data_IF_841886813391
#
_entry.id   IF_841886813391
#
_cell.length_a   1.000
_cell.length_b   1.000
_cell.length_c   1.000
_cell.angle_alpha   90.00
_cell.angle_beta   90.00
_cell.angle_gamma   90.00
#
_symmetry.space_group_name_H-M   'P 1'
#
loop_
_entity.id
_entity.type
_entity.pdbx_description
1 polymer ?
#
# COMPACT_ATOMS: atom_id res chain seq x y z
N UNK A 1 -13.16 -21.44 3.94
CA UNK A 1 -14.89 -20.92 4.19
C UNK A 1 -14.89 -19.91 3.97
N UNK A 2 -15.73 -19.48 3.70
CA UNK A 2 -16.07 -18.29 2.81
C UNK A 2 -17.12 -17.27 3.68
N UNK A 3 -16.29 -16.18 4.80
CA UNK A 3 -17.13 -14.99 5.46
C UNK A 3 -18.24 -14.82 4.69
N UNK A 4 -18.50 -14.74 3.41
CA UNK A 4 -19.47 -14.46 2.35
C UNK A 4 -20.93 -15.61 2.78
N UNK A 5 -20.15 -17.00 2.88
CA UNK A 5 -21.59 -18.11 3.25
C UNK A 5 -21.99 -18.35 4.34
N UNK A 6 -21.30 -17.69 5.70
CA UNK A 6 -21.81 -17.33 6.69
C UNK A 6 -23.10 -15.91 6.48
N UNK A 7 -22.50 -14.87 6.15
CA UNK A 7 -23.41 -13.77 5.33
C UNK A 7 -24.59 -14.17 5.04
N UNK A 8 -24.95 -14.80 4.09
CA UNK A 8 -26.00 -15.78 3.63
C UNK A 8 -27.02 -16.52 4.51
N UNK A 9 -26.18 -17.41 5.19
CA UNK A 9 -26.76 -18.27 6.66
C UNK A 9 -27.58 -17.02 7.13
N UNK A 10 -27.20 -15.53 7.70
CA UNK A 10 -27.60 -14.87 8.42
C UNK A 10 -29.25 -14.18 7.91
N UNK A 11 -28.72 -13.77 6.45
CA UNK A 11 -30.18 -13.85 5.94
C UNK A 11 -31.12 -14.71 5.03
N UNK A 12 -30.69 -16.03 5.42
CA UNK A 12 -31.74 -17.00 5.34
C UNK A 12 -32.49 -17.54 6.57
N UNK A 13 -31.69 -16.82 7.93
CA UNK A 13 -32.96 -17.23 9.29
C UNK A 13 -33.52 -15.89 9.21
N UNK A 14 -32.96 -14.76 8.71
CA UNK A 14 -34.23 -13.66 8.75
C UNK A 14 -35.37 -14.04 7.68
N UNK A 15 -35.47 -14.82 6.69
CA UNK A 15 -36.44 -15.41 5.72
C UNK A 15 -37.16 -16.14 5.99
N UNK A 16 -36.19 -17.16 7.23
CA UNK A 16 -36.83 -18.13 7.95
C UNK A 16 -38.05 -17.81 8.80
N UNK A 17 -37.53 -16.88 9.41
CA UNK A 17 -38.15 -16.36 10.57
C UNK A 17 -39.55 -15.19 9.98
N UNK A 18 -39.58 -14.67 8.92
CA UNK A 18 -40.39 -14.06 8.33
C UNK A 18 -41.44 -14.75 7.90
N UNK A 19 -41.14 -15.81 7.36
CA UNK A 19 -42.04 -17.17 6.85
C UNK A 19 -42.66 -17.55 8.23
N UNK A 20 -42.48 -18.16 8.51
CA UNK A 20 -42.93 -18.46 10.01
C UNK A 20 -43.84 -17.22 10.62
N UNK A 21 -43.37 -16.23 10.72
CA UNK A 21 -45.01 -15.32 11.52
C UNK A 21 -45.80 -14.52 10.43
N UNK A 22 -45.58 -15.11 9.07
CA UNK A 22 -46.66 -14.89 8.27
C UNK A 22 -48.12 -15.68 8.76
N UNK A 23 -47.77 -17.06 9.55
CA UNK A 23 -48.62 -17.55 10.01
C UNK A 23 -48.88 -17.98 11.63
N UNK A 24 -47.88 -17.82 12.05
CA UNK A 24 -47.81 -17.70 13.49
C UNK A 24 -47.66 -16.63 14.07
N UNK A 25 -47.96 -16.46 15.74
CA UNK A 25 -47.45 -15.33 16.23
C UNK A 25 -47.00 -15.66 17.71
N UNK A 26 -45.53 -16.00 17.51
CA UNK A 26 -44.86 -16.36 18.64
C UNK A 26 -44.22 -15.51 19.80
N UNK A 27 -43.73 -15.91 20.92
CA UNK A 27 -43.72 -14.78 22.36
C UNK A 27 -42.77 -13.85 21.95
N UNK A 28 -41.94 -13.72 20.52
CA UNK A 28 -41.10 -12.34 20.56
C UNK A 28 -40.94 -12.55 19.21
N UNK A 29 -40.67 -11.39 18.46
CA UNK A 29 -40.33 -11.40 16.66
C UNK A 29 -39.16 -12.11 16.24
N UNK A 30 -38.22 -11.65 17.34
CA UNK A 30 -36.77 -11.97 16.89
C UNK A 30 -36.83 -13.56 17.61
N UNK A 31 -36.38 -14.89 16.21
CA UNK A 31 -36.37 -16.12 16.50
C UNK A 31 -34.88 -16.08 17.41
N UNK A 32 -34.15 -15.78 17.97
CA UNK A 32 -33.05 -15.56 18.26
C UNK A 32 -33.35 -15.47 19.99
N UNK A 33 -34.33 -15.09 20.75
CA UNK A 33 -35.41 -14.77 21.75
C UNK A 33 -36.21 -15.75 21.95
N UNK A 34 -36.74 -16.83 20.76
CA UNK A 34 -37.56 -18.22 21.38
C UNK A 34 -37.30 -18.88 22.19
N UNK A 35 -38.23 -19.43 22.96
CA UNK A 35 -37.75 -20.47 24.09
C UNK A 35 -39.01 -21.99 23.77
N UNK A 36 -38.28 -22.55 24.78
CA UNK A 36 -39.13 -24.27 24.46
C UNK A 36 -40.39 -24.22 23.96
N UNK A 37 -41.71 -24.12 24.14
CA UNK A 37 -42.62 -23.84 23.30
C UNK A 37 -42.88 -23.18 21.60
N UNK A 38 -42.06 -22.12 21.65
CA UNK A 38 -42.06 -21.27 20.63
C UNK A 38 -40.67 -22.36 19.30
N UNK A 39 -40.27 -22.95 20.21
CA UNK A 39 -39.21 -23.46 19.27
C UNK A 39 -39.75 -24.97 18.52
N UNK A 40 -40.28 -25.69 19.79
CA UNK A 40 -41.28 -26.53 19.43
C UNK A 40 -42.46 -26.36 18.31
N UNK A 41 -42.90 -25.12 18.67
CA UNK A 41 -43.69 -24.91 17.39
C UNK A 41 -43.24 -25.00 15.90
N UNK A 42 -42.55 -24.07 16.03
CA UNK A 42 -41.49 -23.87 14.76
C UNK A 42 -40.98 -25.03 14.06
N UNK A 43 -40.34 -26.03 15.10
CA UNK A 43 -40.40 -27.64 14.55
C UNK A 43 -41.53 -28.62 14.05
N UNK A 44 -42.57 -27.82 14.24
CA UNK A 44 -43.66 -28.51 13.96
C UNK A 44 -43.82 -28.11 12.88
N UNK A 45 -44.20 -26.84 12.59
CA UNK A 45 -43.97 -26.32 11.33
C UNK A 45 -43.12 -27.02 10.10
N UNK A 46 -41.98 -26.56 10.79
CA UNK A 46 -40.75 -26.73 9.64
C UNK A 46 -41.16 -28.48 9.42
N UNK A 47 -41.39 -29.29 10.28
CA UNK A 47 -41.92 -30.10 9.79
C UNK A 47 -42.54 -30.69 8.69
N UNK A 48 -43.81 -30.05 8.74
CA UNK A 48 -44.88 -29.66 8.00
C UNK A 48 -44.69 -29.43 6.52
N UNK A 49 -44.10 -28.24 6.44
CA UNK A 49 -43.83 -27.13 5.15
C UNK A 49 -42.21 -28.31 4.37
N UNK A 50 -41.46 -28.16 4.77
CA UNK A 50 -40.15 -29.28 4.40
C UNK A 50 -39.67 -30.42 4.70
N UNK A 51 -40.39 -30.94 5.39
CA UNK A 51 -40.23 -32.53 5.75
C UNK A 51 -38.98 -33.24 5.92
N UNK A 52 -38.82 -32.30 7.23
CA UNK A 52 -37.29 -32.65 7.86
C UNK A 52 -37.32 -32.01 9.33
N UNK A 53 -36.69 -31.97 10.09
CA UNK A 53 -36.08 -32.04 11.36
C UNK A 53 -35.00 -31.01 12.05
N UNK A 54 -34.93 -30.24 12.67
CA UNK A 54 -34.11 -29.64 13.05
C UNK A 54 -34.26 -30.36 14.94
N UNK A 55 -33.11 -30.33 15.61
CA UNK A 55 -32.72 -30.85 16.90
C UNK A 55 -32.87 -29.77 17.55
N UNK A 56 -33.51 -29.72 18.97
CA UNK A 56 -33.63 -28.69 19.95
C UNK A 56 -32.07 -27.60 19.72
N UNK A 57 -31.04 -28.66 20.10
CA UNK A 57 -29.51 -28.34 20.16
C UNK A 57 -29.00 -28.08 18.62
N UNK A 58 -29.41 -27.80 17.44
CA UNK A 58 -29.30 -27.56 16.20
C UNK A 58 -29.38 -25.72 16.68
N UNK A 59 -30.90 -25.33 16.89
CA UNK A 59 -31.64 -24.94 17.02
C UNK A 59 -30.49 -23.70 17.61
N UNK A 60 -30.41 -24.25 19.14
CA UNK A 60 -29.82 -23.06 20.00
C UNK A 60 -28.55 -22.52 19.46
N UNK A 61 -27.26 -23.83 18.66
CA UNK A 61 -26.13 -23.90 17.48
C UNK A 61 -26.72 -22.52 17.23
N UNK A 62 -27.17 -22.31 16.16
CA UNK A 62 -26.95 -21.80 14.86
C UNK A 62 -28.25 -20.58 14.87
N UNK A 63 -29.39 -20.43 15.41
CA UNK A 63 -30.32 -19.21 15.74
C UNK A 63 -30.09 -18.61 17.22
N UNK A 64 -29.78 -19.02 18.01
CA UNK A 64 -29.26 -18.15 19.56
C UNK A 64 -27.77 -17.45 19.49
N UNK A 65 -26.84 -17.89 18.92
CA UNK A 65 -25.34 -17.43 18.55
C UNK A 65 -25.92 -16.59 17.30
N UNK A 66 -25.34 -15.23 18.25
CA UNK A 66 -24.89 -13.84 16.95
C UNK A 66 -23.96 -13.65 17.68
N UNK A 67 -22.88 -13.32 16.15
CA UNK A 67 -23.03 -13.77 15.23
C UNK A 67 -22.79 -15.21 15.19
N UNK A 68 -23.16 -16.11 14.03
CA UNK A 68 -22.84 -17.71 13.81
C UNK A 68 -21.33 -17.62 13.89
N UNK A 69 -20.97 -18.22 14.11
CA UNK A 69 -18.90 -18.71 13.92
C UNK A 69 -19.31 -20.16 13.27
N UNK A 70 -20.19 -20.65 12.75
CA UNK A 70 -19.77 -22.36 12.30
C UNK A 70 -21.00 -22.36 10.96
N UNK A 71 -21.11 -22.62 9.92
CA UNK A 71 -21.82 -22.93 8.82
C UNK A 71 -22.99 -24.36 9.22
N UNK A 72 -23.52 -24.40 9.46
CA UNK A 72 -24.70 -25.64 9.24
C UNK A 72 -24.46 -26.48 8.20
N UNK A 73 -24.83 -27.91 8.19
CA UNK A 73 -24.20 -28.94 7.33
C UNK A 73 -25.24 -28.98 5.61
N UNK A 74 -24.90 -28.95 4.81
CA UNK A 74 -25.77 -28.40 3.93
C UNK A 74 -27.40 -29.16 3.96
N UNK A 75 -27.21 -30.27 3.97
CA UNK A 75 -28.59 -31.18 4.52
C UNK A 75 -29.90 -29.84 5.24
N UNK A 76 -28.94 -29.35 6.43
CA UNK A 76 -30.00 -28.30 7.59
C UNK A 76 -30.20 -27.23 6.20
N UNK A 77 -28.75 -26.48 5.67
CA UNK A 77 -29.49 -25.27 4.84
C UNK A 77 -30.46 -25.41 3.41
N UNK A 78 -30.24 -26.92 3.17
CA UNK A 78 -31.37 -26.98 1.84
C UNK A 78 -32.62 -26.97 2.96
N UNK A 79 -32.52 -27.60 4.05
CA UNK A 79 -33.97 -27.48 4.64
C UNK A 79 -34.94 -25.91 5.29
N UNK A 80 -34.03 -25.93 5.45
CA UNK A 80 -34.21 -24.19 5.99
C UNK A 80 -34.49 -23.22 4.72
N UNK A 81 -33.83 -23.33 3.58
CA UNK A 81 -34.19 -22.90 2.32
C UNK A 81 -35.51 -23.47 1.47
N UNK A 82 -35.68 -24.90 1.77
CA UNK A 82 -37.32 -25.31 1.44
C UNK A 82 -38.59 -24.50 2.31
N UNK A 83 -37.90 -24.38 3.81
CA UNK A 83 -38.93 -24.01 4.86
C UNK A 83 -39.32 -22.40 4.27
N UNK A 84 -38.24 -21.87 4.06
CA UNK A 84 -38.77 -20.14 3.77
C UNK A 84 -39.00 -19.84 1.73
N UNK A 85 -39.27 -21.36 1.00
CA UNK A 85 -39.84 -21.01 -0.21
C UNK A 85 -38.46 -21.13 -1.29
N UNK A 86 -37.49 -21.61 -1.20
CA UNK A 86 -36.26 -21.95 -2.42
C UNK A 86 -36.28 -23.70 -2.09
N UNK A 87 -36.14 -23.54 -3.46
CA UNK A 87 -36.18 -24.84 -3.98
C UNK A 87 -34.37 -25.70 -3.20
N UNK A 88 -33.65 -24.85 -2.77
CA UNK A 88 -32.27 -25.55 -2.10
C UNK A 88 -31.67 -24.58 -1.43
N UNK A 89 -30.44 -24.92 -0.91
CA UNK A 89 -29.59 -23.94 -0.62
C UNK A 89 -29.08 -22.43 -1.45
N UNK A 90 -28.23 -23.75 -2.89
CA UNK A 90 -27.71 -23.38 -3.88
C UNK A 90 -29.00 -22.27 -4.41
N UNK A 91 -29.95 -22.48 -4.41
CA UNK A 91 -30.80 -21.62 -5.56
C UNK A 91 -31.04 -20.21 -4.55
N UNK A 92 -31.17 -20.37 -3.19
CA UNK A 92 -31.47 -19.23 -2.34
C UNK A 92 -29.88 -18.37 -2.22
N UNK A 93 -29.12 -19.18 -2.39
CA UNK A 93 -27.68 -18.24 -2.48
C UNK A 93 -27.79 -17.36 -3.84
N UNK A 94 -28.13 -18.20 -5.12
CA UNK A 94 -28.37 -17.69 -6.35
C UNK A 94 -29.15 -16.37 -6.06
N UNK A 95 -30.27 -16.93 -5.76
CA UNK A 95 -31.43 -15.52 -5.41
C UNK A 95 -31.07 -14.33 -4.87
N UNK A 96 -29.86 -14.72 -3.75
CA UNK A 96 -29.38 -13.68 -3.24
C UNK A 96 -27.59 -13.59 -3.16
N UNK A 97 -27.60 -13.50 -4.20
CA UNK A 97 -26.16 -13.40 -4.34
C UNK A 97 -25.59 -12.30 -4.08
N UNK A 98 -24.39 -11.73 -3.12
CA UNK A 98 -24.03 -10.69 -3.16
C UNK A 98 -23.28 -10.06 -3.95
N UNK A 99 -22.84 -8.75 -4.66
CA UNK A 99 -22.13 -8.70 -6.00
C UNK A 99 -20.90 -9.09 -6.22
N UNK A 100 -19.87 -9.74 -4.99
CA UNK A 100 -18.93 -10.73 -5.75
C UNK A 100 -19.39 -11.68 -6.12
N UNK A 101 -20.45 -12.73 -5.69
CA UNK A 101 -20.32 -14.32 -6.63
C UNK A 101 -21.57 -13.79 -7.72
N UNK A 102 -22.00 -12.24 -8.08
CA UNK A 102 -22.58 -12.30 -9.22
C UNK A 102 -21.70 -11.63 -10.41
N UNK A 103 -20.46 -11.82 -10.23
CA UNK A 103 -19.61 -12.04 -11.21
C UNK A 103 -19.01 -13.27 -11.75
N UNK A 104 -18.99 -14.46 -10.45
CA UNK A 104 -18.72 -15.70 -10.62
C UNK A 104 -19.67 -16.62 -11.44
N UNK A 105 -20.82 -15.56 -11.41
CA UNK A 105 -21.65 -16.35 -12.25
C UNK A 105 -21.40 -16.25 -13.93
N UNK A 106 -21.49 -14.74 -13.79
CA UNK A 106 -20.91 -14.11 -15.20
C UNK A 106 -19.48 -14.78 -15.82
N UNK A 107 -18.56 -15.08 -15.24
CA UNK A 107 -17.47 -15.54 -15.86
C UNK A 107 -17.60 -16.95 -16.11
N UNK A 108 -18.09 -17.58 -14.98
CA UNK A 108 -18.88 -18.90 -15.71
C UNK A 108 -19.44 -19.46 -16.78
N UNK A 109 -20.54 -18.31 -17.19
CA UNK A 109 -21.27 -18.03 -18.27
C UNK A 109 -20.37 -17.94 -19.62
N UNK A 110 -19.33 -17.04 -19.29
CA UNK A 110 -18.39 -16.63 -20.17
C UNK A 110 -17.41 -17.71 -21.00
N UNK A 111 -17.22 -18.36 -19.52
CA UNK A 111 -16.45 -20.00 -20.21
C UNK A 111 -17.11 -20.97 -21.02
N UNK A 112 -18.69 -20.62 -20.18
CA UNK A 112 -18.88 -21.89 -20.87
C UNK A 112 -19.69 -21.21 -22.56
N UNK A 113 -19.70 -20.06 -23.11
CA UNK A 113 -19.77 -19.49 -24.49
C UNK A 113 -18.35 -19.64 -24.70
N UNK A 114 -17.39 -19.70 -24.34
CA UNK A 114 -15.89 -19.54 -24.82
C UNK A 114 -15.10 -21.09 -25.66
N UNK A 115 -16.14 -21.96 -24.66
CA UNK A 115 -16.39 -23.23 -24.62
C UNK A 115 -16.83 -23.97 -26.13
N UNK A 116 -17.92 -23.01 -26.00
CA UNK A 116 -18.79 -23.16 -27.24
C UNK A 116 -18.16 -22.98 -28.73
N UNK A 117 -17.45 -21.62 -28.84
CA UNK A 117 -16.68 -21.29 -29.57
C UNK A 117 -15.54 -21.90 -29.83
N UNK A 118 -14.71 -22.59 -28.82
CA UNK A 118 -13.85 -23.35 -29.29
C UNK A 118 -13.86 -24.53 -29.98
N UNK A 119 -15.25 -25.26 -30.04
CA UNK A 119 -16.01 -26.24 -30.70
C UNK A 119 -16.34 -25.97 -32.15
N UNK A 120 -16.12 -24.77 -31.96
CA UNK A 120 -17.08 -24.30 -33.81
C UNK A 120 -15.45 -23.94 -34.17
N UNK A 121 -14.28 -23.37 -33.66
CA UNK A 121 -13.19 -23.01 -34.34
C UNK A 121 -12.42 -24.19 -35.03
N UNK A 122 -12.22 -25.33 -33.94
CA UNK A 122 -12.10 -26.67 -34.35
C UNK A 122 -12.01 -27.08 -35.51
N UNK A 123 -13.24 -26.89 -36.36
CA UNK A 123 -13.77 -27.38 -37.96
C UNK A 123 -13.16 -26.67 -39.00
N UNK A 124 -12.24 -25.85 -39.12
CA UNK A 124 -11.77 -25.28 -40.10
C UNK A 124 -10.27 -25.42 -40.38
N UNK A 125 -9.80 -25.78 -41.76
CA UNK A 125 -8.00 -26.39 -42.18
C UNK A 125 -7.17 -25.42 -41.87
N UNK A 126 -6.36 -25.81 -41.16
CA UNK A 126 -5.25 -24.66 -41.42
C UNK A 126 -4.11 -24.82 -42.30
N UNK A 127 -3.13 -23.85 -42.49
CA UNK A 127 -1.57 -23.25 -43.11
C UNK A 127 -1.16 -22.33 -43.24
N UNK A 128 0.15 -22.21 -43.26
CA UNK A 128 1.14 -22.70 -42.12
C UNK A 128 2.02 -21.35 -41.93
N UNK A 129 2.66 -21.56 -40.59
CA UNK A 129 3.24 -20.69 -39.54
C UNK A 129 5.00 -20.49 -40.31
N UNK A 130 5.75 -19.53 -40.27
CA UNK A 130 7.19 -19.19 -40.16
C UNK A 130 7.58 -18.75 -38.94
N UNK A 131 8.02 -19.44 -37.97
CA UNK A 131 9.16 -19.20 -37.39
C UNK A 131 10.62 -18.90 -37.56
N UNK A 132 10.94 -17.57 -36.80
CA UNK A 132 12.48 -17.38 -36.50
C UNK A 132 12.74 -17.47 -35.58
N UNK A 133 13.62 -17.99 -34.63
CA UNK A 133 14.46 -17.76 -33.21
C UNK A 133 15.35 -17.09 -33.35
N UNK A 134 16.00 -16.38 -31.78
CA UNK A 134 17.21 -15.47 -31.73
C UNK A 134 18.51 -16.16 -31.31
N UNK A 135 19.40 -16.42 -31.90
CA UNK A 135 20.50 -16.51 -31.32
C UNK A 135 21.83 -15.67 -30.43
N UNK A 136 22.37 -16.64 -29.13
CA UNK A 136 22.66 -16.35 -27.98
C UNK A 136 24.09 -16.34 -28.68
N UNK A 137 25.16 -15.63 -28.33
CA UNK A 137 26.36 -15.59 -27.90
C UNK A 137 27.39 -15.51 -26.48
N UNK A 138 27.87 -15.78 -26.09
CA UNK A 138 28.48 -15.65 -24.78
C UNK A 138 30.16 -15.64 -24.99
N UNK A 139 30.77 -14.27 -24.15
CA UNK A 139 32.32 -14.27 -24.01
C UNK A 139 32.61 -14.31 -22.62
N UNK A 140 33.86 -15.29 -22.22
CA UNK A 140 34.66 -16.04 -21.14
C UNK A 140 35.51 -14.98 -20.53
N UNK A 141 35.17 -14.65 -19.08
CA UNK A 141 36.30 -14.24 -18.94
C UNK A 141 37.79 -14.66 -18.73
N UNK A 142 39.06 -13.94 -18.00
CA UNK A 142 40.56 -14.60 -18.06
C UNK A 142 40.43 -13.96 -16.49
N UNK A 143 41.17 -15.35 -16.08
CA UNK A 143 41.93 -14.73 -15.06
C UNK A 143 43.61 -15.24 -14.59
N UNK A 144 44.26 -14.12 -13.79
CA UNK A 144 45.96 -15.15 -13.02
C UNK A 144 46.68 -14.86 -13.81
N UNK A 145 48.00 -14.19 -13.50
CA UNK A 145 49.04 -15.16 -12.67
C UNK A 145 49.34 -13.73 -12.01
N UNK A 146 50.10 -14.08 -10.92
CA UNK A 146 50.84 -13.77 -10.01
C UNK A 146 52.00 -13.90 -10.25
N UNK A 147 53.05 -12.67 -9.40
CA UNK A 147 54.39 -12.73 -9.30
C UNK A 147 54.82 -12.36 -7.95
N UNK A 148 55.11 -12.93 -7.05
CA UNK A 148 55.97 -12.82 -6.34
C UNK A 148 58.00 -13.20 -6.43
N UNK A 149 58.68 -12.44 -5.92
CA UNK A 149 59.99 -13.03 -5.07
C UNK A 149 60.31 -12.20 -3.96
N UNK A 150 60.43 -12.31 -3.06
CA UNK A 150 61.02 -11.98 -1.75
C UNK A 150 62.79 -11.92 -1.31
N UNK A 151 63.08 -11.71 -0.44
CA UNK A 151 64.23 -11.68 0.58
C UNK A 151 65.36 -10.60 0.21
N UNK A 152 65.96 -10.25 0.84
CA UNK A 152 66.34 -9.81 2.69
C UNK A 152 67.61 -8.93 3.12
N UNK A 153 67.51 -7.86 3.81
CA UNK A 153 68.63 -8.01 4.92
C UNK A 153 68.44 -6.75 5.72
N UNK A 154 68.11 -7.42 7.23
CA UNK A 154 68.23 -6.39 8.58
C UNK A 154 69.96 -5.94 8.56
N UNK A 155 70.30 -4.94 9.05
CA UNK A 155 71.60 -4.39 10.01
C UNK A 155 71.20 -3.30 10.92
N UNK A 156 72.09 -3.33 11.96
CA UNK A 156 71.86 -2.56 13.22
C UNK A 156 72.50 -1.63 13.80
N UNK A 157 71.81 -1.09 14.64
CA UNK A 157 72.16 0.13 15.52
C UNK A 157 73.44 0.59 16.17
N UNK A 158 73.67 1.69 16.30
CA UNK A 158 75.22 1.76 17.00
C UNK A 158 74.86 3.35 17.94
N UNK A 159 75.07 3.11 19.12
CA UNK A 159 75.25 4.12 20.39
C UNK A 159 76.66 4.68 20.62
N UNK A 160 77.39 5.54 21.08
CA UNK A 160 77.50 6.03 21.76
C UNK A 160 78.18 7.88 21.94
N UNK A 161 78.57 8.48 22.70
CA UNK A 161 78.36 8.90 23.90
C UNK A 161 78.16 10.13 24.26
N UNK A 162 77.93 10.70 25.24
CA UNK A 162 77.58 11.94 26.23
C UNK A 162 78.39 12.63 26.01
N UNK A 163 78.57 14.09 26.49
CA UNK A 163 79.09 14.71 27.16
C UNK A 163 78.60 16.08 27.37
N UNK A 164 78.43 15.98 28.88
CA UNK A 164 77.62 17.73 29.45
C UNK A 164 78.52 18.59 29.49
N UNK A 165 78.07 19.84 29.54
CA UNK A 165 78.65 20.91 30.43
C UNK A 165 78.07 22.21 30.58
N UNK A 166 77.66 22.68 31.44
CA UNK A 166 76.85 23.73 32.16
C UNK A 166 77.45 25.16 32.76
N UNK A 167 77.34 25.93 32.23
CA UNK A 167 77.60 27.50 32.20
C UNK A 167 76.15 28.57 32.58
N UNK A 168 76.00 28.28 33.33
CA UNK A 168 75.11 30.05 33.79
C UNK A 168 75.95 31.19 33.42
N UNK A 169 75.57 32.23 32.94
CA UNK A 169 75.33 33.44 33.55
C UNK A 169 74.73 34.12 33.08
N UNK A 170 73.57 34.95 33.29
CA UNK A 170 72.54 36.01 33.16
C UNK A 170 72.99 37.32 32.22
N UNK A 171 72.02 38.03 31.41
CA UNK A 171 71.78 39.11 31.47
C UNK A 171 70.40 39.84 30.59
N UNK A 172 69.86 40.84 30.82
CA UNK A 172 68.28 41.58 30.90
C UNK A 172 68.14 42.29 29.64
N UNK A 173 66.47 42.63 29.46
CA UNK A 173 66.32 42.53 28.14
C UNK A 173 66.22 43.30 26.92
N UNK A 174 66.09 43.18 25.36
CA UNK A 174 66.23 44.50 24.29
C UNK A 174 64.78 44.00 23.78
N UNK A 175 63.98 45.04 23.97
CA UNK A 175 62.69 45.07 23.14
C UNK A 175 63.06 44.63 21.76
N UNK A 176 63.14 44.43 20.94
CA UNK A 176 63.92 43.80 19.12
C UNK A 176 62.63 43.12 18.51
N UNK A 177 61.60 43.52 17.79
CA UNK A 177 60.75 43.37 16.60
C UNK A 177 60.60 42.18 16.62
N UNK A 178 59.63 41.65 17.52
CA UNK A 178 58.82 40.05 17.60
C UNK A 178 58.10 39.88 15.73
N UNK A 179 57.89 41.00 15.12
CA UNK A 179 57.32 40.48 13.61
C UNK A 179 58.59 39.89 12.84
N UNK A 180 59.60 39.80 13.04
CA UNK A 180 60.64 39.57 12.17
C UNK A 180 61.09 38.07 12.87
N UNK A 181 60.91 37.77 13.74
CA UNK A 181 61.04 35.76 14.45
C UNK A 181 59.94 35.32 14.29
N UNK A 182 59.20 36.04 14.71
CA UNK A 182 57.93 34.96 14.76
C UNK A 182 56.88 35.35 13.00
N UNK A 183 57.72 36.12 12.40
CA UNK A 183 56.86 35.72 10.63
C UNK A 183 56.26 34.29 10.13
N UNK A 184 57.95 33.33 10.76
CA UNK A 184 57.98 31.92 9.91
C UNK A 184 56.27 31.12 10.87
N UNK A 185 55.78 31.58 12.26
CA UNK A 185 54.76 31.28 12.70
C UNK A 185 53.70 31.76 12.21
N UNK A 186 53.48 33.43 12.05
CA UNK A 186 52.64 33.68 11.23
C UNK A 186 51.97 32.92 10.18
N UNK A 187 53.20 33.01 8.96
CA UNK A 187 53.04 31.82 8.25
C UNK A 187 52.56 30.79 8.06
N UNK A 188 52.82 30.32 8.80
CA UNK A 188 52.47 28.36 8.94
C UNK A 188 51.35 28.53 9.64
N UNK A 189 50.54 29.50 10.62
CA UNK A 189 49.19 29.80 10.60
C UNK A 189 48.29 30.20 9.79
N UNK A 190 48.89 31.36 8.79
CA UNK A 190 47.84 31.57 7.54
C UNK A 190 47.39 30.07 6.87
N UNK A 191 48.76 29.42 6.93
CA UNK A 191 48.93 28.31 5.68
C UNK A 191 48.02 27.09 6.44
N UNK A 192 48.35 26.93 7.90
CA UNK A 192 47.24 26.20 8.83
C UNK A 192 45.61 26.79 8.13
N UNK A 193 45.68 27.85 8.68
CA UNK A 193 43.98 28.44 8.55
C UNK A 193 43.53 28.78 6.78
N UNK A 194 44.56 28.49 5.75
CA UNK A 194 43.65 28.78 4.61
C UNK A 194 43.88 26.89 4.14
N UNK A 195 44.71 25.94 4.53
CA UNK A 195 44.08 25.01 4.44
C UNK A 195 43.08 23.98 5.42
N UNK A 196 42.99 24.53 6.42
CA UNK A 196 41.89 23.98 6.69
C UNK A 196 40.41 24.99 6.18
N UNK A 197 40.26 26.53 5.95
CA UNK A 197 39.60 26.87 5.03
C UNK A 197 39.01 25.80 3.91
N UNK A 198 40.12 25.25 2.71
CA UNK A 198 40.17 24.72 1.59
C UNK A 198 39.66 23.04 1.73
N UNK A 199 40.14 21.99 3.16
CA UNK A 199 39.77 21.06 3.70
C UNK A 199 37.98 21.56 3.91
N UNK A 200 37.27 22.13 4.86
CA UNK A 200 36.13 22.40 5.27
C UNK A 200 35.15 23.43 3.85
N UNK A 201 36.05 23.98 2.31
CA UNK A 201 35.31 24.40 1.80
C UNK A 201 33.96 23.66 1.13
N UNK A 202 33.82 22.61 1.16
CA UNK A 202 32.40 22.11 0.81
C UNK A 202 31.19 22.13 1.58
N UNK A 203 31.53 22.53 2.96
CA UNK A 203 30.50 22.89 3.66
C UNK A 203 30.08 24.09 4.35
N UNK A 204 31.38 24.80 3.92
CA UNK A 204 31.21 26.25 4.05
C UNK A 204 30.70 27.38 3.10
N UNK A 205 30.59 26.46 1.48
CA UNK A 205 29.88 27.49 0.60
C UNK A 205 28.58 26.72 -0.02
N UNK A 206 28.13 25.68 0.68
CA UNK A 206 26.86 25.21 0.42
C UNK A 206 25.60 25.94 0.96
N UNK A 207 24.57 26.75 0.27
CA UNK A 207 23.12 26.78 0.68
C UNK A 207 22.08 26.02 1.22
N UNK A 208 21.49 26.20 2.39
CA UNK A 208 20.29 24.95 2.79
C UNK A 208 19.03 25.64 1.97
N UNK A 209 18.30 25.32 1.51
CA UNK A 209 17.15 26.03 0.72
C UNK A 209 15.67 24.87 1.65
N UNK A 210 15.03 25.52 1.94
CA UNK A 210 13.53 24.69 2.47
C UNK A 210 12.52 24.90 1.81
N UNK A 211 11.92 24.01 1.71
CA UNK A 211 10.53 23.84 0.50
C UNK A 211 9.42 22.88 1.59
N UNK A 212 8.32 23.91 2.01
CA UNK A 212 7.60 23.66 2.39
C UNK A 212 6.00 23.40 1.27
N UNK A 213 5.26 22.17 1.61
CA UNK A 213 4.43 21.97 0.40
C UNK A 213 3.00 22.14 1.08
N UNK A 214 1.85 22.98 0.53
CA UNK A 214 0.48 23.64 0.65
C UNK A 214 -0.42 22.90 -0.52
N UNK A 215 -1.42 22.58 -0.21
CA UNK A 215 -2.78 22.00 -1.16
C UNK A 215 -2.89 23.54 -1.05
N UNK A 216 -2.97 23.50 -2.96
CA UNK A 216 -3.53 24.63 -3.82
C UNK A 216 -4.93 25.38 -3.21
N UNK A 217 -5.65 24.12 -3.18
CA UNK A 217 -7.46 24.65 -3.00
C UNK A 217 -7.81 24.84 -1.34
N UNK A 218 -7.14 24.06 -0.57
CA UNK A 218 -7.45 24.11 1.09
C UNK A 218 -6.19 25.58 1.54
N UNK A 219 -5.02 25.63 1.35
CA UNK A 219 -4.10 26.13 1.99
C UNK A 219 -3.61 25.61 3.00
N UNK A 220 -3.92 24.57 3.14
CA UNK A 220 -3.72 23.19 4.59
C UNK A 220 -1.96 22.89 3.86
N UNK A 221 -1.52 22.67 4.52
CA UNK A 221 -0.10 21.38 4.62
C UNK A 221 -0.80 20.08 3.85
N UNK A 222 -0.12 19.42 3.08
CA UNK A 222 -0.36 18.42 2.32
C UNK A 222 -0.49 16.98 3.41
N UNK A 223 -1.69 16.21 3.33
CA UNK A 223 -1.68 14.72 4.10
C UNK A 223 -0.92 14.07 3.96
N UNK A 224 -0.89 13.72 2.75
CA UNK A 224 0.45 12.63 1.99
C UNK A 224 1.55 12.58 2.23
N UNK A 225 2.63 11.65 2.23
CA UNK A 225 3.82 11.58 1.93
C UNK A 225 4.19 11.69 0.85
N UNK A 226 5.07 12.62 0.92
CA UNK A 226 5.85 13.04 -0.69
C UNK A 226 6.53 12.56 -1.28
N UNK A 227 6.93 12.27 -2.00
CA UNK A 227 8.73 11.53 -3.10
C UNK A 227 8.99 12.44 -3.64
N UNK A 228 10.14 13.13 -3.37
CA UNK A 228 10.84 14.46 -4.07
C UNK A 228 11.89 13.38 -4.97
N UNK A 229 11.97 13.75 -6.28
CA UNK A 229 13.38 13.28 -7.17
C UNK A 229 13.89 14.68 -7.96
N UNK A 230 15.29 14.56 -7.00
CA UNK A 230 15.99 15.73 -6.81
C UNK A 230 16.86 15.63 -8.81
N UNK A 231 16.70 16.20 -9.83
CA UNK A 231 17.38 15.73 -10.79
C UNK A 231 18.48 16.90 -10.90
N UNK A 232 19.56 15.81 -11.48
CA UNK A 232 21.29 16.94 -11.23
C UNK A 232 21.47 16.36 -12.59
N UNK A 233 22.42 17.44 -13.49
CA UNK A 233 22.91 16.88 -14.82
C UNK A 233 24.05 16.00 -14.62
N UNK A 234 24.02 15.24 -15.70
CA UNK A 234 25.07 13.79 -15.99
C UNK A 234 24.95 12.96 -14.94
N UNK A 235 23.77 12.96 -13.68
CA UNK A 235 23.94 12.53 -12.54
C UNK A 235 22.26 11.44 -12.31
N UNK A 236 22.42 10.47 -11.36
CA UNK A 236 21.00 9.53 -11.31
C UNK A 236 20.51 10.41 -10.29
N UNK A 237 19.32 10.83 -10.47
CA UNK A 237 18.25 11.22 -9.38
C UNK A 237 18.42 10.93 -8.15
N UNK A 238 18.07 11.59 -7.12
CA UNK A 238 18.16 11.64 -5.94
C UNK A 238 16.70 11.43 -5.00
N UNK A 239 16.44 10.75 -4.68
CA UNK A 239 14.94 10.46 -4.05
C UNK A 239 14.82 10.63 -2.52
N UNK A 240 14.00 11.37 -2.06
CA UNK A 240 13.76 11.00 -0.79
C UNK A 240 12.24 11.04 -0.53
N UNK A 241 11.56 10.98 0.46
CA UNK A 241 10.28 10.71 1.32
C UNK A 241 10.37 11.85 2.73
N UNK A 242 9.09 12.11 2.34
CA UNK A 242 8.91 13.24 2.97
C UNK A 242 7.71 13.03 3.83
N UNK A 243 7.37 13.23 5.19
CA UNK A 243 6.25 12.72 5.86
C UNK A 243 5.00 14.05 5.44
N UNK A 244 3.91 13.76 6.31
CA UNK A 244 2.88 14.68 5.88
C UNK A 244 3.15 16.24 7.06
N UNK A 245 2.98 17.25 6.43
CA UNK A 245 3.24 18.57 7.27
C UNK A 245 4.86 18.81 7.08
N UNK A 246 5.80 18.11 7.05
CA UNK A 246 7.45 18.08 7.24
C UNK A 246 7.45 18.94 5.47
N UNK A 247 8.70 19.82 5.89
CA UNK A 247 9.29 20.85 5.05
C UNK A 247 10.53 20.05 4.53
N UNK A 248 10.82 20.17 3.16
CA UNK A 248 12.11 19.08 2.55
C UNK A 248 13.04 20.17 2.22
N UNK A 249 14.27 20.08 3.23
CA UNK A 249 15.56 20.85 3.50
C UNK A 249 16.46 20.40 2.22
N UNK A 250 17.24 21.14 1.72
CA UNK A 250 18.31 20.49 0.83
C UNK A 250 19.65 21.82 0.80
N UNK A 251 20.57 21.17 0.68
CA UNK A 251 21.68 21.61 1.01
C UNK A 251 22.61 21.62 -0.50
N UNK A 252 22.79 22.71 -1.10
CA UNK A 252 23.49 22.18 -2.38
C UNK A 252 24.61 23.42 -2.66
N UNK A 253 25.30 23.45 -3.53
CA UNK A 253 26.13 24.77 -4.28
C UNK A 253 25.50 24.67 -5.70
N UNK A 254 24.96 24.01 -5.98
CA UNK A 254 24.37 24.25 -7.58
C UNK A 254 23.80 25.30 -7.69
N UNK A 255 23.60 25.77 -8.99
CA UNK A 255 23.18 27.13 -9.25
C UNK A 255 21.58 27.09 -9.64
N UNK A 256 21.62 25.93 -9.86
CA UNK A 256 19.54 25.72 -10.43
C UNK A 256 19.64 24.22 -9.82
N UNK A 257 17.81 23.96 -9.23
CA UNK A 257 17.59 22.67 -8.52
C UNK A 257 16.56 21.93 -9.85
N UNK A 258 16.30 21.11 -9.89
CA UNK A 258 15.56 20.84 -10.72
C UNK A 258 14.91 19.64 -10.15
N UNK A 259 13.57 19.32 -9.53
CA UNK A 259 12.88 18.25 -9.07
C UNK A 259 11.45 18.01 -9.25
N UNK A 260 11.39 16.57 -9.13
CA UNK A 260 9.61 16.04 -9.87
C UNK A 260 9.17 15.80 -7.98
N UNK A 261 8.41 16.16 -7.68
CA UNK A 261 7.79 16.06 -6.78
C UNK A 261 6.16 14.91 -6.90
N UNK A 262 6.15 14.12 -6.40
CA UNK A 262 4.68 12.97 -6.42
C UNK A 262 4.22 13.05 -4.75
N UNK A 263 2.70 12.28 -5.19
CA UNK A 263 2.45 11.99 -4.08
C UNK A 263 0.78 11.12 -5.02
N UNK A 264 0.51 10.84 -3.41
CA UNK A 264 -0.49 9.60 -4.08
C UNK A 264 -1.83 10.13 -4.80
N UNK A 265 -2.06 11.32 -3.66
CA UNK A 265 -3.25 12.33 -4.17
C UNK A 265 -3.17 13.82 -4.75
N UNK A 266 -2.33 14.11 -5.11
CA UNK A 266 -1.53 15.31 -5.39
C UNK A 266 -1.39 15.00 -7.09
N UNK A 267 -1.33 15.53 -8.00
CA UNK A 267 -0.85 16.28 -9.91
C UNK A 267 0.40 16.05 -9.25
N UNK A 268 1.33 15.24 -10.51
CA UNK A 268 3.10 15.25 -10.12
C UNK A 268 3.36 16.62 -10.81
N UNK A 269 3.87 17.39 -9.98
CA UNK A 269 4.90 19.14 -10.56
C UNK A 269 6.47 18.97 -10.21
N UNK A 270 6.48 19.39 -11.69
CA UNK A 270 7.73 19.46 -11.94
C UNK A 270 8.67 20.49 -11.20
N UNK A 271 9.46 21.32 -11.13
CA UNK A 271 9.81 22.54 -10.29
C UNK A 271 10.92 22.52 -11.05
N UNK A 272 11.62 23.84 -11.52
CA UNK A 272 12.48 24.21 -11.78
C UNK A 272 13.36 25.78 -11.34
N UNK A 273 14.09 25.92 -10.57
CA UNK A 273 14.91 27.21 -9.45
C UNK A 273 16.11 27.46 -10.48
N UNK A 274 16.39 28.60 -9.84
CA UNK A 274 17.39 28.79 -10.15
C UNK A 274 17.75 29.75 -8.45
N UNK A 275 19.00 29.11 -8.12
CA UNK A 275 18.88 29.36 -6.77
C UNK A 275 20.02 30.41 -6.68
N UNK A 276 20.35 31.42 -7.62
CA UNK A 276 21.25 32.52 -6.86
C UNK A 276 20.54 33.30 -6.57
N UNK A 277 19.57 33.86 -7.01
CA UNK A 277 18.48 34.57 -6.09
C UNK A 277 17.04 34.36 -5.42
N UNK A 278 17.32 32.80 -5.44
CA UNK A 278 15.66 32.07 -4.43
C UNK A 278 16.20 32.47 -2.80
N UNK A 279 14.95 32.44 -2.20
CA UNK A 279 14.63 32.71 -1.05
C UNK A 279 15.17 31.08 -0.05
N UNK A 280 15.94 31.55 0.46
CA UNK A 280 16.08 30.37 1.73
C UNK A 280 14.63 29.62 1.83
N UNK A 281 13.77 29.80 2.03
CA UNK A 281 12.49 29.13 2.34
C UNK A 281 11.07 29.75 0.68
N UNK A 282 10.88 28.31 0.98
CA UNK A 282 9.47 28.68 -0.44
C UNK A 282 8.36 27.95 0.05
N UNK A 283 7.31 28.24 -0.46
CA UNK A 283 6.03 27.51 -0.01
C UNK A 283 5.99 27.05 -1.58
N UNK A 284 5.75 25.39 -1.94
CA UNK A 284 5.06 25.18 -3.04
C UNK A 284 3.77 24.86 -2.77
N UNK A 285 2.40 25.14 -3.98
CA UNK A 285 1.38 24.63 -3.49
C UNK A 285 1.46 23.18 -4.64
N UNK A 286 0.63 22.48 -3.92
CA UNK A 286 0.59 20.94 -4.93
C UNK A 286 -0.64 21.07 -5.34
N UNK A 287 -1.22 20.68 -6.72
CA UNK A 287 -2.90 21.05 -6.52
C UNK A 287 -2.92 19.45 -6.53
N UNK A 288 -4.53 18.96 -5.63
CA UNK A 288 -5.12 18.24 -5.59
C UNK A 288 -5.60 17.37 -6.78
N UNK A 289 -5.66 15.93 -7.15
CA UNK A 289 -6.17 15.14 -8.18
C UNK A 289 -8.01 14.50 -7.75
N UNK A 290 -8.25 15.56 -7.79
CA UNK A 290 -9.94 15.12 -7.68
C UNK A 290 -10.72 13.72 -7.90
N UNK A 291 -10.02 13.17 -9.21
CA UNK A 291 -10.39 11.80 -9.50
C UNK A 291 -9.85 10.72 -8.41
N UNK A 292 -8.96 10.94 -8.11
CA UNK A 292 -7.77 10.31 -6.96
C UNK A 292 -8.58 10.51 -5.65
N UNK A 293 -9.05 11.07 -5.58
CA UNK A 293 -9.24 11.56 -3.91
C UNK A 293 -10.32 11.37 -3.43
N UNK A 294 -11.12 11.05 -4.88
CA UNK A 294 -12.73 11.07 -5.01
C UNK A 294 -12.94 9.55 -5.05
N UNK A 295 -12.11 8.46 -5.37
CA UNK A 295 -12.19 6.78 -5.35
C UNK A 295 -11.69 6.61 -3.89
N UNK A 296 -10.40 7.08 -3.45
CA UNK A 296 -9.83 6.59 -2.15
C UNK A 296 -11.03 7.38 -0.96
N UNK A 297 -11.93 8.31 -1.09
CA UNK A 297 -12.93 8.93 -0.10
C UNK A 297 -14.00 7.73 -0.50
N UNK A 298 -14.23 7.38 -1.39
CA UNK A 298 -15.64 6.32 -1.13
C UNK A 298 -14.98 5.06 -1.27
N UNK A 299 -13.72 4.41 -1.41
CA UNK A 299 -13.39 2.80 -0.96
C UNK A 299 -12.82 3.27 0.90
N UNK A 300 -13.04 4.42 1.31
CA UNK A 300 -13.05 4.20 2.67
C UNK A 300 -13.95 4.99 3.53
N UNK A 301 -15.19 5.16 2.78
CA UNK A 301 -16.65 6.05 3.42
C UNK A 301 -17.21 4.50 4.41
N UNK A 302 -17.32 4.49 5.16
CA UNK A 302 -18.44 3.50 6.07
C UNK A 302 -20.07 3.84 5.85
N UNK A 303 -20.72 2.77 5.75
CA UNK A 303 -21.94 2.86 5.11
C UNK A 303 -22.91 2.66 6.67
N UNK A 304 -23.35 3.62 6.62
CA UNK A 304 -24.41 4.49 7.88
C UNK A 304 -26.27 3.93 7.64
N UNK A 305 -26.98 3.32 8.20
CA UNK A 305 -28.25 3.09 7.79
C UNK A 305 -29.15 2.21 8.21
N UNK A 306 -30.32 1.97 7.68
CA UNK A 306 -30.82 0.55 8.38
C UNK A 306 -30.72 -0.14 6.62
N UNK A 307 -31.43 -1.18 6.64
CA UNK A 307 -30.47 -2.74 5.91
C UNK A 307 -30.62 -1.78 4.53
N UNK A 308 -31.85 -1.31 3.76
CA UNK A 308 -32.21 -0.90 2.74
C UNK A 308 -31.41 0.34 2.21
N UNK A 309 -31.43 1.28 3.42
CA UNK A 309 -30.45 2.44 2.83
C UNK A 309 -28.86 1.84 2.59
N UNK A 310 -29.01 0.95 3.25
CA UNK A 310 -27.25 0.05 3.24
C UNK A 310 -26.73 -0.06 1.55
N UNK A 311 -28.08 -1.04 1.43
CA UNK A 311 -28.22 -1.69 -0.12
C UNK A 311 -27.92 -0.52 -1.88
N UNK A 312 -28.49 0.20 -0.74
CA UNK A 312 -28.77 1.71 -1.85
C UNK A 312 -27.35 2.75 -2.10
N UNK A 313 -26.73 2.78 -0.99
CA UNK A 313 -25.01 3.52 -0.37
C UNK A 313 -24.64 2.50 -1.14
N UNK A 314 -24.28 1.49 -0.76
CA UNK A 314 -23.29 0.11 -1.53
C UNK A 314 -23.28 0.49 -3.08
N UNK A 315 -24.84 0.07 -3.81
CA UNK A 315 -24.50 0.29 -4.81
C UNK A 315 -24.43 1.78 -5.50
N UNK A 316 -24.80 3.01 -5.03
CA UNK A 316 -24.19 4.33 -5.07
C UNK A 316 -22.67 4.39 -5.44
N UNK A 317 -22.09 3.54 -4.24
CA UNK A 317 -20.20 3.69 -4.01
C UNK A 317 -19.59 2.86 -5.39
N UNK A 318 -20.02 1.68 -5.48
CA UNK A 318 -19.69 0.79 -6.71
C UNK A 318 -19.83 1.27 -7.71
N UNK A 319 -21.26 2.13 -8.25
CA UNK A 319 -21.39 3.09 -9.47
C UNK A 319 -20.49 3.82 -9.60
N UNK A 320 -19.97 4.65 -8.27
CA UNK A 320 -19.02 5.88 -8.51
C UNK A 320 -17.99 5.22 -8.75
N UNK A 321 -17.00 4.33 -8.13
CA UNK A 321 -15.89 3.63 -8.26
C UNK A 321 -15.74 2.61 -9.60
N UNK A 322 -16.94 2.62 -10.62
CA UNK A 322 -16.88 1.82 -11.87
C UNK A 322 -16.77 3.02 -12.67
N UNK A 323 -17.05 4.16 -12.49
CA UNK A 323 -17.07 5.67 -13.05
C UNK A 323 -15.66 5.62 -12.78
N UNK A 324 -14.78 6.38 -12.18
CA UNK A 324 -13.48 6.61 -11.80
C UNK A 324 -12.28 5.69 -12.09
N UNK A 325 -12.66 4.27 -12.04
CA UNK A 325 -11.57 3.29 -12.29
C UNK A 325 -11.85 2.61 -13.74
N UNK A 326 -10.78 2.75 -14.76
CA UNK A 326 -10.23 1.98 -16.20
C UNK A 326 -11.31 0.78 -15.83
N UNK A 327 -11.97 0.03 -16.88
CA UNK A 327 -12.34 -0.85 -17.26
C UNK A 327 -10.61 -1.92 -17.17
N UNK A 328 -9.35 -1.31 -17.97
CA UNK A 328 -8.34 -1.68 -18.15
C UNK A 328 -7.15 -1.61 -17.05
N UNK A 329 -7.95 -1.02 -15.85
CA UNK A 329 -6.74 -0.58 -14.52
C UNK A 329 -6.29 -1.93 -14.03
N UNK A 330 -4.71 -1.63 -13.95
CA UNK A 330 -3.69 -2.47 -13.26
C UNK A 330 -3.88 -2.21 -12.00
N UNK A 331 -4.42 -3.11 -10.58
CA UNK A 331 -4.14 -2.79 -9.33
C UNK A 331 -3.92 -4.18 -8.46
N UNK A 332 -3.10 -3.39 -7.71
CA UNK A 332 -1.78 -4.25 -6.72
C UNK A 332 -2.42 -4.05 -5.25
N UNK A 333 -2.45 -5.05 -4.31
CA UNK A 333 -2.70 -4.62 -3.51
C UNK A 333 -1.02 -5.56 -2.58
N UNK A 334 -0.66 -4.90 -1.96
CA UNK A 334 0.96 -5.32 -1.18
C UNK A 334 0.47 -5.90 0.66
N UNK A 335 1.37 -6.86 0.91
CA UNK A 335 0.83 -7.27 2.02
C UNK A 335 2.53 -7.60 2.28
N UNK A 336 2.10 -7.45 3.82
CA UNK A 336 3.46 -7.33 4.72
C UNK A 336 4.05 -8.91 4.86
N UNK A 337 4.19 -9.53 3.95
CA UNK A 337 5.08 -11.18 4.11
C UNK A 337 6.23 -11.32 3.74
N UNK A 338 7.25 -12.15 4.06
CA UNK A 338 8.61 -12.80 3.68
C UNK A 338 8.86 -13.05 2.30
N UNK A 339 7.42 -13.65 1.47
CA UNK A 339 7.93 -14.88 0.83
C UNK A 339 7.02 -14.08 -0.73
N UNK A 340 5.77 -13.58 -0.88
CA UNK A 340 4.85 -13.13 -1.85
C UNK A 340 3.91 -11.61 -1.59
N UNK A 341 4.87 -10.57 -1.48
CA UNK A 341 4.46 -9.26 -1.24
C UNK A 341 3.62 -9.09 -2.23
N UNK A 342 3.39 -8.70 -3.28
CA UNK A 342 2.23 -8.52 -3.88
C UNK A 342 1.52 -9.21 -4.65
N UNK A 343 0.27 -9.29 -4.90
CA UNK A 343 -0.92 -9.87 -5.36
C UNK A 343 -2.01 -8.63 -6.42
N UNK A 344 -1.82 -8.97 -7.95
CA UNK A 344 -2.56 -8.45 -8.99
C UNK A 344 -4.28 -8.69 -8.61
N UNK A 345 -4.70 -8.06 -8.16
CA UNK A 345 -6.29 -7.87 -8.49
C UNK A 345 -6.91 -6.64 -9.76
N UNK A 346 -8.43 -7.79 -10.05
CA UNK A 346 -9.09 -7.35 -11.20
C UNK A 346 -10.10 -5.87 -10.64
N UNK A 347 -10.50 -5.15 -11.34
CA UNK A 347 -11.15 -3.75 -10.78
C UNK A 347 -12.42 -4.52 -10.01
N UNK A 348 -13.25 -5.63 -10.61
CA UNK A 348 -14.45 -5.71 -9.93
C UNK A 348 -14.05 -6.37 -8.65
N UNK A 349 -12.60 -7.63 -8.20
CA UNK A 349 -12.22 -7.89 -6.98
C UNK A 349 -11.88 -6.56 -6.32
N UNK A 350 -11.25 -5.12 -6.83
CA UNK A 350 -11.10 -4.39 -6.15
C UNK A 350 -12.17 -3.49 -5.79
N UNK A 351 -12.82 -3.17 -6.06
CA UNK A 351 -14.57 -2.47 -6.27
C UNK A 351 -15.27 -3.14 -5.11
N UNK A 352 -15.80 -4.96 -5.27
CA UNK A 352 -16.12 -5.68 -4.38
C UNK A 352 -15.40 -5.22 -2.74
N UNK A 353 -13.94 -5.55 -2.63
CA UNK A 353 -13.66 -5.70 -1.70
C UNK A 353 -13.73 -4.11 -0.71
N UNK A 354 -13.67 -2.95 -1.87
CA UNK A 354 -13.77 -2.10 -0.71
C UNK A 354 -15.29 -1.24 -0.28
N UNK A 355 -15.98 -2.01 -1.39
CA UNK A 355 -17.57 -1.62 -0.99
C UNK A 355 -18.26 -2.79 -0.39
N UNK A 356 -17.60 -3.91 0.29
CA UNK A 356 -17.58 -4.73 1.22
C UNK A 356 -17.75 -4.18 2.75
N UNK A 357 -18.56 -4.61 3.72
CA UNK A 357 -18.45 -3.78 4.74
C UNK A 357 -17.97 -4.52 5.88
N UNK A 358 -16.27 -4.29 5.99
CA UNK A 358 -15.62 -4.92 6.65
C UNK A 358 -14.59 -4.03 7.56
N UNK A 359 -14.48 -4.21 8.72
CA UNK A 359 -13.18 -2.99 9.55
C UNK A 359 -12.37 -3.02 8.93
N UNK A 360 -11.59 -3.58 8.42
CA UNK A 360 -10.10 -3.69 8.14
C UNK A 360 -9.70 -2.60 6.89
N UNK A 361 -11.09 -2.50 6.04
CA UNK A 361 -10.90 -0.67 5.41
C UNK A 361 -10.76 0.17 5.98
N UNK A 362 -10.94 0.65 7.11
CA UNK A 362 -10.25 1.16 7.96
C UNK A 362 -8.87 1.70 8.07
N UNK A 363 -7.98 0.49 7.52
CA UNK A 363 -6.11 0.25 7.55
C UNK A 363 -5.95 0.24 6.02
N UNK A 364 -6.67 0.66 5.04
CA UNK A 364 -6.55 0.79 3.91
C UNK A 364 -5.91 2.33 3.73
N UNK A 365 -4.40 1.89 2.76
CA UNK A 365 -3.66 2.92 2.54
C UNK A 365 -3.11 2.80 1.37
N UNK A 366 -3.67 4.00 0.82
CA UNK A 366 -2.80 4.05 -0.97
C UNK A 366 -1.65 4.32 -1.23
N UNK A 367 -1.38 3.70 -1.67
CA UNK A 367 0.60 3.73 -1.89
C UNK A 367 0.83 4.67 -3.28
N UNK A 368 -0.03 4.63 -4.37
CA UNK A 368 0.20 4.82 -5.79
C UNK A 368 -0.88 4.83 -6.50
N UNK A 369 -1.53 5.89 -7.36
CA UNK A 369 -2.39 6.09 -7.61
C UNK A 369 -2.37 6.73 -9.23
N UNK A 370 -2.75 6.38 -10.15
CA UNK A 370 -2.05 6.84 -11.68
C UNK A 370 -3.26 6.79 -12.35
N UNK A 371 -3.11 8.32 -13.25
CA UNK A 371 -4.52 8.47 -13.94
C UNK A 371 -4.31 8.84 -15.20
N UNK A 372 -4.85 8.31 -16.45
CA UNK A 372 -4.63 8.59 -17.48
C UNK A 372 -6.11 8.75 -18.14
N UNK A 373 -6.45 9.87 -18.82
CA UNK A 373 -7.40 10.67 -20.02
C UNK A 373 -8.61 10.89 -18.97
N UNK A 374 -8.23 11.26 -17.54
CA UNK A 374 -9.78 11.33 -16.59
C UNK A 374 -10.25 10.19 -15.63
N UNK A 375 -9.45 8.94 -16.03
CA UNK A 375 -9.69 7.71 -15.60
C UNK A 375 -8.73 6.92 -14.56
N UNK A 376 -8.29 6.33 -13.32
CA UNK A 376 -7.52 5.82 -12.94
C UNK A 376 -7.23 4.02 -13.23
N UNK A 377 -6.40 4.03 -13.54
CA UNK A 377 -5.84 3.42 -14.67
C UNK A 377 -4.74 2.31 -13.92
N UNK A 378 -4.22 2.66 -12.61
CA UNK A 378 -3.41 2.23 -11.55
C UNK A 378 -3.90 2.34 -10.24
N UNK A 379 -4.10 1.60 -9.59
CA UNK A 379 -3.99 1.54 -7.95
C UNK A 379 -3.23 0.55 -7.29
N UNK A 380 -2.20 0.85 -6.29
CA UNK A 380 -1.62 -0.10 -5.09
C UNK A 380 -1.77 0.61 -3.91
N UNK A 381 -2.23 -0.30 -3.30
CA UNK A 381 -2.43 0.15 -1.98
C UNK A 381 -2.11 -1.16 -1.12
N UNK A 382 -2.20 -0.97 0.25
CA UNK A 382 -1.88 -1.78 1.44
C UNK A 382 -3.20 -1.80 1.96
N UNK A 383 -3.31 -2.64 2.99
CA UNK A 383 -4.11 -2.77 4.23
C UNK A 383 -3.61 -3.06 5.50
N UNK A 384 -3.22 -2.40 6.06
CA UNK A 384 -2.26 -2.98 7.64
C UNK A 384 -3.43 -3.77 8.33
N UNK A 385 -2.99 -5.12 8.71
CA UNK A 385 -3.37 -5.72 9.33
C UNK A 385 -3.56 -5.30 11.13
N UNK A 386 -4.28 -5.74 11.60
CA UNK A 386 -4.40 -5.13 12.76
C UNK A 386 -3.75 -6.31 14.09
N UNK A 387 -3.15 -7.18 13.95
CA UNK A 387 -2.74 -8.02 14.46
C UNK A 387 -1.49 -8.09 15.15
N UNK A 388 -1.64 -8.47 16.93
CA UNK A 388 -1.20 -9.11 17.55
C UNK A 388 0.55 -8.27 17.60
N UNK A 389 0.84 -6.70 17.90
CA UNK A 389 2.07 -6.62 18.76
C UNK A 389 1.19 -5.65 20.03
N UNK A 390 0.01 -5.50 20.57
CA UNK A 390 -0.95 -4.64 21.27
C UNK A 390 -1.44 -5.51 22.35
N UNK A 391 -0.62 -6.74 23.28
CA UNK A 391 -1.81 -7.27 24.05
C UNK A 391 -0.74 -7.32 25.07
#
# INVERSE_FOLDING_TARGET
>A
MTDLDLLHFEQLKKDVQGQYLKEYTPSQDDISKWKGIDIIYFQEDLRKKAKGNISEKSFYTYFKNSPVTKLPRIDMLNLLSIYAGYDSWYEFKKQHLFAGELLLENENLEEEEINELEKTVSETPELPKTEIQPKKVEIQTPTNVDLQKTNTENQDVNKKPTTTNEVEISTIPTKKNFFKKNAWALITSVLIAITGLLGFKDVLFSKTYTYCFIDKDRGVSVINTLDIMVIKENESPLMYKIKPGECFSYSTKDKNLKMKISAAFYEPLEVNRNLENAPAEEKIELKPDDYKMAAYYFSRKDITGNSEEQVALIKQKRNQLENLISNNAVIYQVYDNNTYGIEKIDKQKYITLVTTPTTSLKNLNVIEMKKDNGKIVSIKFKIATTDEKNK
#
